data_IF_173715919692
#
_entry.id   IF_173715919692
#
_cell.length_a   1.000
_cell.length_b   1.000
_cell.length_c   1.000
_cell.angle_alpha   90.00
_cell.angle_beta   90.00
_cell.angle_gamma   90.00
#
_symmetry.space_group_name_H-M   'P 1'
#
loop_
_entity.id
_entity.type
_entity.pdbx_description
1 polymer ?
#
# COMPACT_ATOMS: atom_id res chain seq x y z
N UNK A 1 -8.99 27.14 -22.75
CA UNK A 1 -8.10 25.98 -22.63
C UNK A 1 -8.85 24.68 -22.61
N UNK A 2 -7.79 23.51 -23.08
CA UNK A 2 -8.42 22.51 -23.14
C UNK A 2 -8.87 21.51 -21.63
N UNK A 3 -8.00 21.57 -21.33
CA UNK A 3 -7.72 21.64 -19.34
C UNK A 3 -6.96 22.92 -18.47
N UNK A 4 -7.47 22.29 -16.93
CA UNK A 4 -6.13 23.46 -16.05
C UNK A 4 -5.71 22.60 -14.81
N UNK A 5 -4.95 22.92 -14.08
CA UNK A 5 -4.81 22.35 -12.90
C UNK A 5 -4.79 23.60 -12.21
N UNK A 6 -5.50 23.07 -11.11
CA UNK A 6 -5.92 24.12 -9.42
C UNK A 6 -5.44 23.32 -8.54
N UNK A 7 -4.54 23.78 -7.65
CA UNK A 7 -4.55 23.82 -6.41
C UNK A 7 -5.37 24.31 -5.94
N UNK A 8 -5.85 22.97 -5.07
CA UNK A 8 -7.16 23.34 -4.12
C UNK A 8 -6.97 22.87 -2.99
N UNK A 9 -7.63 23.61 -1.77
CA UNK A 9 -7.95 23.21 -0.12
C UNK A 9 -9.29 22.05 -0.76
N UNK A 10 -9.32 21.45 0.37
CA UNK A 10 -10.41 20.41 0.38
C UNK A 10 -12.06 21.10 0.07
N UNK A 11 -12.13 22.29 0.69
CA UNK A 11 -13.20 23.06 1.02
C UNK A 11 -13.34 23.72 -1.13
N UNK A 12 -12.12 23.70 -1.95
CA UNK A 12 -12.40 24.26 -2.72
C UNK A 12 -12.49 22.92 -3.39
N UNK A 13 -12.12 21.87 -3.71
CA UNK A 13 -12.46 20.54 -4.35
C UNK A 13 -14.23 20.51 -3.87
N UNK A 14 -14.62 20.66 -3.25
CA UNK A 14 -16.18 20.63 -2.52
C UNK A 14 -16.84 20.92 -4.00
N UNK A 15 -16.49 21.98 -4.23
CA UNK A 15 -16.84 22.54 -6.13
C UNK A 15 -17.13 22.18 -6.73
N UNK A 16 -16.36 20.80 -7.23
CA UNK A 16 -16.51 19.99 -7.92
C UNK A 16 -17.41 18.87 -8.05
N UNK A 17 -18.27 18.87 -6.73
CA UNK A 17 -19.06 18.05 -6.50
C UNK A 17 -20.47 18.58 -6.76
N UNK A 18 -20.55 19.66 -6.69
CA UNK A 18 -21.98 20.72 -6.16
C UNK A 18 -22.35 21.53 -7.70
N UNK A 19 -20.85 22.21 -8.42
CA UNK A 19 -21.17 22.87 -9.35
C UNK A 19 -22.12 21.88 -10.41
N UNK A 20 -23.04 22.35 -11.36
CA UNK A 20 -23.74 21.40 -12.23
C UNK A 20 -23.01 21.84 -13.59
N UNK A 21 -22.24 22.80 -13.86
CA UNK A 21 -21.25 22.60 -14.78
C UNK A 21 -20.64 21.85 -15.51
N UNK A 22 -19.83 20.95 -14.41
CA UNK A 22 -19.11 19.93 -14.27
C UNK A 22 -19.90 18.43 -14.07
N UNK A 23 -19.80 17.78 -15.42
CA UNK A 23 -20.88 16.72 -15.27
C UNK A 23 -20.50 15.57 -15.21
N UNK A 24 -19.03 15.56 -14.92
CA UNK A 24 -18.82 14.43 -14.30
C UNK A 24 -17.37 14.62 -13.53
N UNK A 25 -17.29 13.51 -12.55
CA UNK A 25 -16.42 14.01 -11.53
C UNK A 25 -15.63 12.24 -11.11
N UNK A 26 -14.00 12.44 -11.69
CA UNK A 26 -13.34 10.99 -11.17
C UNK A 26 -12.64 11.31 -10.47
N UNK A 27 -12.15 10.32 -9.14
CA UNK A 27 -11.53 10.94 -8.35
C UNK A 27 -10.65 9.63 -7.80
N UNK A 28 -9.46 10.02 -7.31
CA UNK A 28 -8.24 8.67 -7.17
C UNK A 28 -7.89 9.52 -6.00
N UNK A 29 -8.01 8.53 -4.50
CA UNK A 29 -7.69 8.70 -3.29
C UNK A 29 -8.28 7.63 -2.18
N UNK A 30 -8.66 7.89 -1.04
CA UNK A 30 -9.30 7.08 -0.20
C UNK A 30 -10.50 6.56 -0.24
N UNK A 31 -10.39 5.09 -0.26
CA UNK A 31 -12.03 4.72 -0.16
C UNK A 31 -13.47 5.71 0.49
N UNK A 32 -13.09 6.28 1.84
CA UNK A 32 -14.22 7.07 2.49
C UNK A 32 -14.09 8.33 1.95
N UNK A 33 -13.41 9.03 1.48
CA UNK A 33 -13.22 10.57 0.57
C UNK A 33 -14.41 10.10 -0.24
N UNK A 34 -13.58 9.34 -1.63
CA UNK A 34 -14.56 9.07 -2.60
C UNK A 34 -16.16 8.75 -2.84
N UNK A 35 -16.53 7.50 -1.43
CA UNK A 35 -17.52 7.46 -1.10
C UNK A 35 -18.69 8.47 -0.56
N UNK A 36 -17.73 8.95 0.15
CA UNK A 36 -18.81 10.60 0.40
C UNK A 36 -18.64 11.42 -0.98
N UNK A 37 -17.74 12.07 -1.53
CA UNK A 37 -17.63 12.99 -3.22
C UNK A 37 -19.11 11.95 -3.39
N UNK A 38 -19.07 10.92 -4.14
CA UNK A 38 -20.25 10.32 -4.54
C UNK A 38 -21.64 10.16 -4.12
N UNK A 39 -21.85 10.47 -2.81
CA UNK A 39 -22.91 10.91 -1.90
C UNK A 39 -23.57 12.14 -2.27
N UNK A 40 -22.68 12.61 -2.41
CA UNK A 40 -23.14 14.17 -2.81
C UNK A 40 -22.56 14.90 -3.97
N UNK A 41 -22.19 14.07 -5.28
CA UNK A 41 -22.68 14.66 -6.28
C UNK A 41 -23.58 14.79 -7.34
N UNK A 42 -24.86 14.40 -6.36
CA UNK A 42 -26.27 14.22 -7.18
C UNK A 42 -26.30 13.35 -8.74
N UNK A 43 -26.64 14.00 -9.78
CA UNK A 43 -27.29 13.29 -11.50
C UNK A 43 -25.35 13.19 -11.99
N UNK A 44 -24.67 13.70 -11.81
CA UNK A 44 -23.29 13.49 -12.33
C UNK A 44 -22.64 12.27 -12.32
N UNK A 45 -21.78 12.12 -13.24
CA UNK A 45 -21.25 10.80 -13.30
C UNK A 45 -19.73 10.84 -12.69
N UNK A 46 -19.88 9.34 -12.09
CA UNK A 46 -18.64 9.66 -11.01
C UNK A 46 -18.01 8.48 -11.45
N UNK A 47 -16.52 8.32 -11.82
CA UNK A 47 -15.87 7.34 -11.64
C UNK A 47 -15.20 7.56 -10.50
N UNK A 48 -14.63 6.78 -9.74
CA UNK A 48 -13.68 6.43 -8.39
C UNK A 48 -12.67 5.04 -8.61
N UNK A 49 -11.73 5.95 -8.40
CA UNK A 49 -10.14 4.89 -8.05
C UNK A 49 -9.57 4.81 -6.65
N UNK A 50 -10.17 3.69 -5.65
CA UNK A 50 -9.82 3.90 -4.81
C UNK A 50 -8.77 2.71 -4.39
N UNK A 51 -8.69 2.48 -2.71
CA UNK A 51 -7.41 2.07 -2.15
C UNK A 51 -8.04 0.35 -2.67
N UNK A 52 -6.91 -0.69 -2.51
CA UNK A 52 -6.84 -2.04 -2.25
C UNK A 52 -6.00 -2.83 -0.83
N UNK A 53 -6.30 -4.32 -1.35
CA UNK A 53 -5.65 -5.19 -0.02
C UNK A 53 -5.58 -6.44 -0.90
N UNK A 54 -4.42 -6.62 -2.17
CA UNK A 54 -4.33 -7.14 -2.98
C UNK A 54 -3.79 -8.56 -2.55
N UNK A 55 -4.54 -9.77 -2.70
CA UNK A 55 -3.45 -10.77 -2.37
C UNK A 55 -2.91 -11.83 -3.99
N UNK A 56 -1.78 -12.02 -3.50
CA UNK A 56 -0.77 -12.77 -4.90
C UNK A 56 -1.46 -14.19 -3.79
N UNK A 57 -1.48 -15.12 -5.04
CA UNK A 57 -1.21 -16.81 -4.32
C UNK A 57 0.09 -17.02 -5.39
N UNK A 58 0.76 -18.35 -4.16
CA UNK A 58 1.95 -18.82 -4.79
C UNK A 58 2.01 -20.01 -4.71
N UNK A 59 1.29 -21.37 -6.06
CA UNK A 59 1.08 -22.38 -5.63
C UNK A 59 2.23 -23.46 -5.65
N UNK A 60 2.05 -24.66 -5.64
CA UNK A 60 3.15 -25.57 -4.89
C UNK A 60 4.39 -25.55 -6.43
N UNK A 61 3.52 -25.67 -7.72
CA UNK A 61 4.23 -26.10 -8.52
C UNK A 61 4.68 -24.17 -9.84
N UNK A 62 4.61 -23.42 -8.54
CA UNK A 62 5.23 -22.07 -9.39
C UNK A 62 6.69 -21.35 -9.38
N UNK A 63 7.18 -21.21 -10.40
CA UNK A 63 8.60 -20.86 -10.58
C UNK A 63 8.69 -19.82 -9.09
N UNK A 64 9.47 -19.93 -8.58
CA UNK A 64 9.83 -19.17 -7.56
C UNK A 64 10.75 -18.31 -7.41
N UNK A 65 11.84 -18.00 -8.60
CA UNK A 65 12.09 -17.23 -8.88
C UNK A 65 11.71 -16.02 -9.35
N UNK A 66 10.94 -16.30 -10.41
CA UNK A 66 10.09 -15.07 -10.99
C UNK A 66 9.25 -15.00 -10.40
N UNK A 67 8.27 -15.58 -9.60
CA UNK A 67 7.37 -15.29 -8.24
C UNK A 67 7.80 -14.32 -6.89
N UNK A 68 9.57 -14.57 -6.74
CA UNK A 68 10.06 -13.95 -5.65
C UNK A 68 10.00 -12.67 -6.27
N UNK A 69 10.49 -12.31 -7.99
CA UNK A 69 11.02 -10.92 -8.29
C UNK A 69 9.86 -10.11 -8.54
N UNK A 70 8.38 -10.50 -8.87
CA UNK A 70 6.99 -10.23 -9.26
C UNK A 70 6.95 -9.83 -7.66
N UNK A 71 6.70 -10.55 -6.51
CA UNK A 71 6.16 -10.28 -5.36
C UNK A 71 7.00 -9.00 -4.61
N UNK A 72 8.07 -9.00 -4.98
CA UNK A 72 8.74 -7.88 -3.94
C UNK A 72 8.61 -6.30 -4.56
N UNK A 73 8.92 -6.36 -5.98
CA UNK A 73 8.48 -5.94 -7.22
C UNK A 73 7.10 -4.79 -6.16
N UNK A 74 5.99 -6.25 -6.66
CA UNK A 74 4.78 -5.64 -6.49
C UNK A 74 4.21 -5.17 -4.83
N UNK A 75 4.73 -5.73 -4.29
CA UNK A 75 4.30 -5.26 -2.46
C UNK A 75 5.67 -3.95 -2.19
N UNK A 76 6.83 -3.57 -2.75
CA UNK A 76 7.35 -2.32 -2.44
C UNK A 76 7.85 -1.24 -3.42
N UNK A 77 7.92 -1.73 -4.51
CA UNK A 77 7.61 -0.58 -5.28
C UNK A 77 6.99 0.35 -4.90
N UNK A 78 7.41 1.98 -5.45
CA UNK A 78 6.85 3.18 -4.65
C UNK A 78 6.81 3.15 -3.15
N UNK A 79 7.52 2.82 -2.37
CA UNK A 79 7.53 2.56 -1.19
C UNK A 79 6.26 1.68 -0.41
N UNK A 80 5.43 0.51 -1.69
CA UNK A 80 4.37 0.50 -0.97
C UNK A 80 3.37 1.25 -0.81
N UNK A 81 3.42 2.58 -2.03
CA UNK A 81 2.31 3.68 -1.49
C UNK A 81 1.56 3.56 -3.10
N UNK A 82 1.41 2.20 -3.34
CA UNK A 82 0.14 2.14 -4.57
C UNK A 82 -1.24 1.09 -4.35
N UNK A 83 -2.16 1.49 -5.05
CA UNK A 83 -3.61 1.22 -4.86
C UNK A 83 -3.39 -0.25 -5.29
N UNK A 84 -2.44 -1.06 -6.26
CA UNK A 84 -2.46 -2.26 -6.94
C UNK A 84 -1.49 -3.22 -5.83
N UNK A 85 -0.93 -2.31 -5.13
CA UNK A 85 0.53 -3.16 -4.39
C UNK A 85 0.24 -4.58 -3.30
N UNK A 86 0.80 -5.47 -4.05
CA UNK A 86 0.73 -6.58 -3.13
C UNK A 86 0.66 -6.32 -1.63
N UNK A 87 0.02 -7.25 -0.88
CA UNK A 87 -0.43 -6.18 0.54
C UNK A 87 -0.04 -7.82 1.05
N UNK A 88 -0.77 -8.69 0.81
CA UNK A 88 -1.06 -10.45 1.35
C UNK A 88 -0.29 -11.30 0.48
N UNK A 89 0.18 -12.09 0.77
CA UNK A 89 1.21 -12.93 0.12
C UNK A 89 0.80 -14.97 0.63
N UNK A 90 -0.32 -15.16 -0.09
CA UNK A 90 -0.32 -16.78 0.15
C UNK A 90 -0.05 -17.88 -0.36
N UNK A 91 1.21 -18.52 0.39
CA UNK A 91 1.82 -19.78 -0.12
C UNK A 91 1.31 -21.02 0.53
N UNK A 92 1.69 -21.58 -0.83
CA UNK A 92 1.03 -23.23 -0.36
C UNK A 92 1.79 -23.79 -0.04
N UNK A 93 1.77 -24.91 1.11
CA UNK A 93 2.10 -25.46 2.54
C UNK A 93 3.47 -26.25 2.10
N UNK A 94 3.69 -26.75 0.91
CA UNK A 94 4.22 -27.49 0.33
C UNK A 94 6.35 -26.73 0.14
N UNK A 95 5.82 -25.54 0.10
CA UNK A 95 6.75 -24.40 -0.49
C UNK A 95 6.91 -23.49 0.27
N UNK A 96 6.10 -23.15 1.64
CA UNK A 96 6.16 -22.31 2.62
C UNK A 96 7.55 -21.55 2.89
N UNK A 97 7.71 -22.70 3.90
CA UNK A 97 9.51 -22.17 4.60
C UNK A 97 10.82 -21.66 3.39
N UNK A 98 10.64 -22.34 2.24
CA UNK A 98 11.30 -22.34 1.07
C UNK A 98 11.07 -20.67 0.59
N UNK A 99 9.79 -20.58 -0.05
CA UNK A 99 9.74 -19.60 -0.38
C UNK A 99 9.67 -18.16 0.35
N UNK A 100 9.27 -18.12 2.16
CA UNK A 100 9.86 -17.82 3.47
C UNK A 100 10.84 -17.08 3.23
N UNK A 101 11.69 -17.99 3.52
CA UNK A 101 13.15 -17.49 3.21
C UNK A 101 14.15 -16.43 2.31
N UNK A 102 13.45 -16.96 0.91
CA UNK A 102 13.76 -16.54 -0.58
C UNK A 102 12.75 -15.41 0.08
N UNK A 103 12.03 -14.72 0.67
CA UNK A 103 11.38 -13.09 0.42
C UNK A 103 11.90 -12.82 1.84
N UNK A 104 12.33 -12.89 2.68
CA UNK A 104 13.08 -12.52 3.66
C UNK A 104 14.62 -12.02 3.03
N UNK A 105 14.89 -12.83 2.67
CA UNK A 105 16.45 -12.84 2.20
C UNK A 105 16.63 -11.26 1.46
N UNK A 106 15.51 -11.58 0.13
CA UNK A 106 15.60 -10.63 -0.82
C UNK A 106 15.07 -9.24 -0.16
N UNK A 107 14.33 -9.33 0.31
CA UNK A 107 13.10 -8.06 1.35
C UNK A 107 14.71 -7.05 2.23
N UNK A 108 15.68 -7.95 2.44
CA UNK A 108 16.65 -7.21 3.58
C UNK A 108 18.04 -6.62 2.36
N UNK A 109 17.72 -6.97 1.23
CA UNK A 109 18.83 -6.32 -0.01
C UNK A 109 17.95 -5.37 -0.70
N UNK A 110 16.95 -4.84 -0.32
CA UNK A 110 16.81 -3.49 -0.92
C UNK A 110 16.76 -2.28 0.16
N UNK A 111 17.42 -1.44 -0.69
CA UNK A 111 18.09 -0.09 -0.69
C UNK A 111 17.45 0.88 0.18
N UNK A 112 17.04 1.43 1.26
CA UNK A 112 16.14 2.82 1.66
C UNK A 112 16.80 3.55 1.74
N UNK A 113 16.52 4.69 0.83
CA UNK A 113 17.50 6.23 1.04
C UNK A 113 16.82 7.45 0.36
N UNK A 114 17.63 8.37 -0.21
CA UNK A 114 17.01 9.50 -0.96
C UNK A 114 16.30 8.57 -2.24
N UNK A 115 15.61 9.08 -2.98
CA UNK A 115 14.14 9.15 -4.01
C UNK A 115 15.33 9.42 -5.45
N UNK A 116 16.26 10.09 -5.23
CA UNK A 116 17.39 11.30 -6.08
C UNK A 116 18.20 10.11 -6.20
N UNK A 117 19.37 9.02 -5.07
CA UNK A 117 19.73 7.87 -5.84
C UNK A 117 19.24 7.14 -6.71
N UNK A 118 19.64 6.39 -7.27
CA UNK A 118 19.58 5.53 -8.29
C UNK A 118 18.99 3.97 -7.66
N UNK A 119 19.68 4.02 -6.92
CA UNK A 119 20.19 2.69 -5.94
C UNK A 119 19.12 2.03 -5.05
N UNK A 120 17.86 3.77 -4.59
CA UNK A 120 17.20 3.63 -3.58
C UNK A 120 15.87 2.78 -4.16
N UNK A 121 15.24 1.96 -3.69
CA UNK A 121 14.39 1.61 -4.01
C UNK A 121 13.06 1.63 -2.95
N UNK A 122 13.35 1.83 -1.88
CA UNK A 122 12.53 2.28 -0.66
C UNK A 122 12.75 3.86 -0.46
N UNK A 123 12.14 4.79 -0.82
CA UNK A 123 12.02 6.40 -0.60
C UNK A 123 10.86 6.33 0.78
N UNK A 124 10.55 7.68 1.08
CA UNK A 124 10.16 8.16 2.05
C UNK A 124 8.52 8.54 1.63
N UNK A 125 7.71 7.50 2.81
CA UNK A 125 6.56 7.42 2.96
C UNK A 125 6.14 9.31 2.30
N UNK A 126 4.50 9.44 2.04
CA UNK A 126 4.08 10.62 1.80
C UNK A 126 4.02 11.63 2.83
N UNK A 127 4.26 11.13 4.41
CA UNK A 127 4.29 12.08 5.52
C UNK A 127 4.83 10.71 6.67
N UNK A 128 5.31 12.00 7.86
CA UNK A 128 5.63 11.22 9.31
C UNK A 128 4.25 10.71 9.58
N UNK A 129 2.92 11.44 9.73
CA UNK A 129 1.73 11.08 10.19
C UNK A 129 1.38 9.70 9.97
N UNK A 130 1.81 9.52 8.12
CA UNK A 130 1.41 7.48 7.49
C UNK A 130 2.62 6.58 7.54
N UNK A 131 3.92 7.53 7.95
CA UNK A 131 4.86 6.04 8.99
C UNK A 131 4.70 5.92 10.07
N UNK A 132 4.21 6.69 10.97
CA UNK A 132 3.87 6.15 12.15
C UNK A 132 2.53 5.70 12.17
N UNK A 133 1.60 6.05 11.46
CA UNK A 133 0.40 5.37 11.20
C UNK A 133 0.57 3.53 10.66
N UNK A 134 1.49 3.33 9.94
CA UNK A 134 1.67 2.62 9.28
C UNK A 134 2.55 1.09 10.43
N UNK A 135 3.62 1.94 11.13
CA UNK A 135 4.32 1.70 12.27
C UNK A 135 3.47 0.94 13.45
N UNK A 136 2.09 1.95 14.01
CA UNK A 136 1.17 1.75 14.69
C UNK A 136 0.63 0.34 14.33
N UNK A 137 0.42 0.02 13.09
CA UNK A 137 -0.26 -1.13 12.43
C UNK A 137 0.85 -2.52 13.00
N UNK A 138 2.06 -2.29 12.65
CA UNK A 138 3.04 -3.31 12.73
C UNK A 138 2.87 -3.79 14.07
N UNK A 139 3.35 -2.64 14.79
CA UNK A 139 3.71 -3.14 16.28
C UNK A 139 2.14 -3.55 16.90
N UNK A 140 1.21 -3.05 16.49
CA UNK A 140 -0.59 -3.79 17.09
C UNK A 140 -0.30 -5.43 16.57
N UNK A 141 0.07 -5.66 15.13
CA UNK A 141 -0.15 -7.25 14.77
C UNK A 141 0.70 -7.84 15.51
N UNK A 142 2.14 -7.32 15.71
CA UNK A 142 3.59 -7.99 16.29
C UNK A 142 2.92 -8.36 18.06
N UNK A 143 2.44 -7.31 18.58
CA UNK A 143 1.71 -7.31 19.89
C UNK A 143 0.69 -8.28 19.97
N UNK A 144 -0.04 -8.49 19.08
CA UNK A 144 -1.45 -9.32 18.71
C UNK A 144 -0.34 -10.75 18.46
N UNK A 145 0.34 -11.22 17.96
CA UNK A 145 0.83 -12.17 18.34
C UNK A 145 1.71 -12.91 16.67
N UNK A 146 1.79 -11.73 15.52
CA UNK A 146 2.35 -11.68 14.63
C UNK A 146 4.09 -12.26 14.53
N UNK A 147 4.59 -12.53 13.91
CA UNK A 147 6.34 -12.33 13.86
C UNK A 147 6.60 -11.82 12.98
N UNK A 148 7.59 -10.46 13.08
CA UNK A 148 8.52 -9.52 12.89
C UNK A 148 9.41 -10.46 11.35
N UNK A 149 9.16 -10.71 10.57
CA UNK A 149 10.07 -11.38 9.60
C UNK A 149 11.68 -10.75 9.50
N UNK A 150 11.29 -9.23 8.91
CA UNK A 150 12.42 -8.33 8.83
C UNK A 150 11.07 -6.70 8.69
N UNK A 151 12.54 -5.99 8.51
CA UNK A 151 12.11 -4.78 8.87
C UNK A 151 11.39 -4.04 9.78
N UNK A 152 10.24 -3.49 9.93
CA UNK A 152 9.70 -2.32 11.60
C UNK A 152 10.19 -1.39 11.84
N UNK A 153 11.31 -0.99 11.33
CA UNK A 153 11.78 0.02 11.64
C UNK A 153 11.35 1.28 11.27
N UNK A 154 11.24 2.95 11.81
CA UNK A 154 10.61 3.77 11.29
C UNK A 154 11.48 5.02 11.86
N UNK A 155 12.29 6.36 10.76
CA UNK A 155 12.40 7.20 11.50
C UNK A 155 11.97 8.59 10.60
N UNK A 156 11.42 8.81 10.93
CA UNK A 156 10.89 10.38 10.62
C UNK A 156 9.69 9.72 9.57
N UNK A 157 9.63 10.07 8.28
CA UNK A 157 8.88 9.16 7.33
C UNK A 157 9.37 8.27 6.19
N UNK A 158 10.87 7.53 7.10
CA UNK A 158 11.25 6.66 6.22
C UNK A 158 10.77 5.29 7.30
N UNK A 159 9.74 4.24 6.56
CA UNK A 159 9.29 3.13 7.06
C UNK A 159 10.34 1.74 6.04
N UNK A 160 11.37 0.93 6.93
CA UNK A 160 11.45 -0.12 6.31
C UNK A 160 9.91 -1.36 5.62
N UNK A 161 10.88 -1.77 4.52
CA UNK A 161 10.43 -3.26 4.06
C UNK A 161 10.32 -4.17 4.84
N UNK A 162 8.66 -4.26 5.09
CA UNK A 162 8.81 -5.00 6.55
C UNK A 162 7.64 -6.49 5.82
N UNK A 163 7.89 -7.56 6.51
CA UNK A 163 7.32 -8.56 6.47
C UNK A 163 6.80 -9.13 7.84
N UNK A 164 5.56 -9.54 7.80
CA UNK A 164 5.02 -10.42 8.58
C UNK A 164 4.48 -11.30 8.19
N UNK A 165 4.85 -12.29 9.29
CA UNK A 165 3.71 -13.79 9.03
C UNK A 165 2.86 -14.01 10.66
N UNK A 166 1.89 -14.41 10.25
CA UNK A 166 0.65 -15.03 11.35
C UNK A 166 -0.01 -13.97 12.28
N UNK A 167 -0.41 -12.92 11.29
CA UNK A 167 -0.96 -11.78 11.74
C UNK A 167 -2.53 -12.02 11.89
N UNK A 168 -3.21 -11.84 13.03
CA UNK A 168 -4.63 -11.76 13.55
C UNK A 168 -5.21 -11.49 12.92
N UNK A 169 -6.63 -12.56 12.39
CA UNK A 169 -7.75 -12.51 11.31
C UNK A 169 -8.40 -10.99 11.11
N UNK A 170 -8.08 -10.15 12.54
CA UNK A 170 -8.97 -9.18 12.85
C UNK A 170 -7.61 -7.95 13.01
N UNK A 171 -6.63 -8.30 13.13
CA UNK A 171 -5.81 -7.03 13.01
C UNK A 171 -5.84 -5.91 11.13
N UNK A 172 -5.67 -4.39 11.38
CA UNK A 172 -5.97 -3.40 10.52
C UNK A 172 -4.78 -4.00 9.16
N UNK A 173 -3.43 -4.26 9.78
CA UNK A 173 -2.62 -4.89 8.68
C UNK A 173 -2.68 -5.72 7.64
N UNK A 174 -4.14 -6.70 8.67
CA UNK A 174 -4.36 -7.65 7.20
C UNK A 174 -5.57 -7.23 6.50
N UNK A 175 -6.69 -6.26 7.33
CA UNK A 175 -8.02 -6.09 6.89
C UNK A 175 -7.50 -4.57 6.19
N UNK A 176 -7.05 -3.56 6.30
CA UNK A 176 -6.90 -2.45 5.89
C UNK A 176 -5.88 -2.24 4.73
N UNK A 177 -5.91 -1.16 3.95
CA UNK A 177 -5.41 -1.03 2.88
C UNK A 177 -3.99 0.09 3.96
N UNK A 178 -2.84 -0.99 3.34
CA UNK A 178 -1.38 -0.36 4.21
C UNK A 178 -0.62 0.44 3.42
N UNK A 179 -1.18 0.95 2.67
CA UNK A 179 -0.61 2.14 1.64
C UNK A 179 1.12 2.49 2.21
N UNK A 180 1.59 1.60 2.14
CA UNK A 180 3.20 1.57 2.40
C UNK A 180 3.94 -0.01 2.33
N UNK A 181 5.09 0.33 2.79
CA UNK A 181 6.09 -0.66 2.60
C UNK A 181 5.94 -1.72 3.33
N UNK A 182 4.90 -2.21 3.51
CA UNK A 182 4.29 -3.52 4.23
C UNK A 182 3.54 -4.58 3.53
N UNK A 183 4.10 -6.04 3.86
CA UNK A 183 3.43 -7.17 3.48
C UNK A 183 3.02 -8.42 4.54
N UNK A 184 2.26 -9.42 3.92
CA UNK A 184 1.56 -10.08 5.12
C UNK A 184 1.44 -11.80 4.53
#
# INVERSE_FOLDING_TARGET
GAFSILPASRDGADLFTVDERLKLLSFTGSPGVGWDLKARCGKKKVVLELGGNAAVVVDHDADLDNALERIIFGAFYQSGQSCIGVQRIIVHEDIYDRFKDMLVAKTKTLVAGDPKDRDTFIGPMISEGEASRLKGWIDEAVAGGATLLTGGSCKGNMLEATLLEGVHKDAKALNEEAFGPLAI
#
